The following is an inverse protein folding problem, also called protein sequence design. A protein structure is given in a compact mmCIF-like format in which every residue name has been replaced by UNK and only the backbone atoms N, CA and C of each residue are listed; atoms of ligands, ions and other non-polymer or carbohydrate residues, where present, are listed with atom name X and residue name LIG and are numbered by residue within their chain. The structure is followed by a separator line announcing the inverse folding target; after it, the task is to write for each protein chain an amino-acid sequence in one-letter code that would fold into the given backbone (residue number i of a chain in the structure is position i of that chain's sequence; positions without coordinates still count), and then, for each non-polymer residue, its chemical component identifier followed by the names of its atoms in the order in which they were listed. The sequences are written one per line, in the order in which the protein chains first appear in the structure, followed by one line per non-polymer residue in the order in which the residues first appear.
data_IF_447063057979
#
_entry.id   IF_447063057979
#
_cell.length_a   1.000
_cell.length_b   1.000
_cell.length_c   1.000
_cell.angle_alpha   90.00
_cell.angle_beta   90.00
_cell.angle_gamma   90.00
#
_symmetry.space_group_name_H-M   'P 1'
#
loop_
_entity.id
_entity.type
_entity.pdbx_description
1 polymer ?
#
# COMPACT_ATOMS: atom_id res chain seq x y z
N UNK A 1 1.11 -11.56 20.14
CA UNK A 1 2.04 -10.77 18.36
C UNK A 1 0.70 -11.24 17.60
N UNK A 2 -0.14 -9.90 17.20
CA UNK A 2 -1.34 -10.13 16.70
C UNK A 2 -0.44 -10.19 14.61
N UNK A 3 -0.65 -11.73 14.57
CA UNK A 3 -0.35 -11.83 13.34
C UNK A 3 -1.69 -11.66 12.32
N UNK A 4 -2.08 -10.61 11.35
CA UNK A 4 -2.79 -10.44 10.38
C UNK A 4 -2.83 -11.56 9.48
N UNK A 5 -3.16 -12.72 8.89
CA UNK A 5 -3.23 -13.45 7.83
C UNK A 5 -3.53 -12.76 6.51
N UNK A 6 -3.22 -12.33 5.13
CA UNK A 6 -3.60 -12.06 4.02
C UNK A 6 -4.64 -12.23 3.34
N UNK A 7 -5.71 -13.58 4.02
CA UNK A 7 -6.58 -14.09 3.30
C UNK A 7 -7.62 -13.17 4.22
N UNK A 8 -7.67 -12.98 5.74
CA UNK A 8 -8.37 -11.71 6.27
C UNK A 8 -8.47 -10.35 5.70
N UNK A 9 -7.53 -10.21 5.35
CA UNK A 9 -7.28 -8.94 4.69
C UNK A 9 -8.23 -8.90 3.13
N UNK A 10 -8.33 -9.92 2.60
CA UNK A 10 -8.51 -10.20 1.20
C UNK A 10 -9.82 -10.10 1.44
N UNK A 11 -10.64 -10.62 2.18
CA UNK A 11 -11.99 -10.95 2.65
C UNK A 11 -12.59 -9.69 3.49
N UNK A 12 -11.95 -8.87 3.94
CA UNK A 12 -11.99 -7.54 4.30
C UNK A 12 -12.33 -6.63 3.32
N UNK A 13 -10.86 -6.37 2.53
CA UNK A 13 -11.11 -6.09 1.49
C UNK A 13 -12.23 -6.00 0.43
N UNK A 14 -13.00 -7.35 0.27
CA UNK A 14 -14.50 -7.55 -0.67
C UNK A 14 -15.34 -6.92 0.17
N UNK A 15 -15.57 -7.24 1.35
CA UNK A 15 -16.44 -7.10 2.48
C UNK A 15 -16.86 -5.44 2.29
N UNK A 16 -15.58 -4.33 2.79
CA UNK A 16 -15.67 -2.95 2.34
C UNK A 16 -15.44 -2.44 1.13
N UNK A 17 -15.82 -3.23 -0.17
CA UNK A 17 -15.52 -2.94 -1.58
C UNK A 17 -15.00 -2.24 -1.71
N UNK A 18 -13.34 -2.57 -1.43
CA UNK A 18 -12.27 -1.79 -2.01
C UNK A 18 -11.39 -3.00 -3.10
N UNK A 19 -12.47 -3.85 -3.42
CA UNK A 19 -11.71 -4.69 -4.68
C UNK A 19 -12.43 -3.75 -5.88
N UNK A 20 -13.60 -2.71 -6.05
CA UNK A 20 -14.06 -2.19 -7.03
C UNK A 20 -12.67 -0.80 -7.11
N UNK A 21 -11.80 -0.91 -6.16
CA UNK A 21 -11.18 0.50 -7.48
C UNK A 21 -9.76 -0.56 -8.07
N UNK A 22 -9.17 0.04 -8.82
CA UNK A 22 -8.21 -0.57 -10.01
C UNK A 22 -6.94 -0.19 -9.51
N UNK A 23 -6.60 1.24 -8.67
CA UNK A 23 -5.53 1.83 -8.65
C UNK A 23 -5.26 2.02 -6.86
N UNK A 24 -4.02 1.35 -6.62
CA UNK A 24 -3.71 1.99 -4.99
C UNK A 24 -2.48 2.22 -5.00
N UNK A 25 -2.61 3.23 -4.02
CA UNK A 25 -0.78 3.87 -3.63
C UNK A 25 -0.93 3.30 -1.88
N UNK A 26 0.34 3.17 -2.13
CA UNK A 26 1.38 2.58 -0.94
C UNK A 26 1.97 3.43 -0.21
N UNK A 27 1.69 4.19 1.16
CA UNK A 27 2.63 5.01 1.37
C UNK A 27 3.20 3.85 2.98
N UNK A 28 4.32 3.09 2.61
CA UNK A 28 4.70 2.64 3.46
C UNK A 28 6.42 1.96 2.83
N UNK A 29 7.09 1.19 3.46
CA UNK A 29 8.41 0.20 3.27
C UNK A 29 7.48 -0.45 2.39
N UNK A 30 8.54 -1.24 2.07
CA UNK A 30 8.70 -2.67 1.07
C UNK A 30 7.54 -3.77 1.65
N UNK A 31 7.75 -4.20 2.97
CA UNK A 31 7.09 -5.07 3.63
C UNK A 31 5.49 -5.00 2.93
N UNK A 32 4.43 -3.24 3.46
CA UNK A 32 3.64 -3.54 2.97
C UNK A 32 3.20 -3.26 1.39
N UNK A 33 3.87 -2.68 0.82
CA UNK A 33 3.73 -3.15 -0.73
C UNK A 33 3.52 -4.36 -1.18
N UNK A 34 4.02 -4.96 -0.54
CA UNK A 34 4.21 -6.57 -0.83
C UNK A 34 2.54 -7.45 0.17
N UNK A 35 2.06 -6.40 1.09
CA UNK A 35 0.54 -6.76 1.30
C UNK A 35 -0.50 -6.77 0.70
N UNK A 36 -0.46 -5.52 -0.06
CA UNK A 36 -1.70 -4.83 -0.37
C UNK A 36 -1.02 -5.38 -2.68
N UNK A 37 -0.17 -5.75 -2.47
CA UNK A 37 -0.16 -6.56 -4.00
C UNK A 37 -0.48 -8.33 -3.85
N UNK A 38 -0.62 -9.02 -2.56
CA UNK A 38 -1.45 -10.10 -2.46
C UNK A 38 -2.88 -9.98 -2.21
N UNK A 39 -3.11 -8.62 -0.97
CA UNK A 39 -4.65 -8.67 -1.26
C UNK A 39 -5.25 -7.85 -2.29
N UNK A 40 -4.73 -7.52 -3.13
CA UNK A 40 -5.21 -6.50 -4.28
C UNK A 40 -4.46 -7.06 -5.52
N UNK A 41 -4.43 -8.68 -6.17
CA UNK A 41 -3.73 -8.72 -7.11
C UNK A 41 -4.16 -8.65 -8.32
N UNK A 42 -3.46 -8.54 -9.23
CA UNK A 42 -4.09 -8.56 -10.36
C UNK A 42 -3.87 -6.76 -10.67
N UNK A 43 -4.38 -5.67 -9.79
CA UNK A 43 -4.66 -4.46 -9.56
C UNK A 43 -3.16 -3.80 -9.74
N UNK A 44 -3.51 -2.45 -10.09
CA UNK A 44 -2.25 -1.95 -10.01
C UNK A 44 -2.06 -0.89 -8.91
N UNK A 45 -0.72 -1.27 -7.97
CA UNK A 45 0.04 -0.77 -7.03
C UNK A 45 1.14 -0.41 -7.25
N UNK A 46 1.22 1.29 -6.95
CA UNK A 46 2.29 2.29 -6.35
C UNK A 46 2.69 2.40 -5.21
N UNK A 47 3.77 2.64 -5.06
CA UNK A 47 4.76 2.90 -3.73
C UNK A 47 5.44 4.16 -4.26
N UNK A 48 5.09 5.78 -4.00
CA UNK A 48 5.49 6.76 -3.96
C UNK A 48 6.60 6.84 -3.50
N UNK A 49 7.06 6.33 -2.22
CA UNK A 49 7.96 6.64 -1.60
C UNK A 49 9.13 5.48 -1.66
N UNK A 50 8.81 4.40 -2.90
CA UNK A 50 9.80 3.27 -3.08
C UNK A 50 11.41 4.46 -3.57
N UNK A 51 12.49 3.88 -2.21
CA UNK A 51 13.72 4.01 -2.45
C UNK A 51 13.99 5.22 -1.38
N UNK A 52 13.17 6.07 -0.42
CA UNK A 52 13.78 6.87 1.03
C UNK A 52 13.77 5.56 1.64
N UNK A 53 14.88 6.24 2.33
CA UNK A 53 15.84 5.70 3.52
C UNK A 53 15.62 6.02 5.18
N UNK A 54 14.59 7.16 5.07
CA UNK A 54 14.33 7.73 6.31
C UNK A 54 13.00 8.73 5.71
N UNK A 55 12.77 9.19 7.00
CA UNK A 55 11.09 9.67 7.28
C UNK A 55 11.40 11.21 6.81
N UNK A 56 12.47 12.29 6.37
CA UNK A 56 12.75 13.00 6.38
C UNK A 56 12.80 13.23 4.65
N UNK A 57 13.18 11.98 3.95
CA UNK A 57 13.01 11.71 2.79
C UNK A 57 11.58 11.85 2.14
N UNK A 58 11.32 10.70 2.63
CA UNK A 58 9.82 10.37 2.39
C UNK A 58 8.93 11.72 2.47
N UNK A 59 8.96 12.87 3.84
CA UNK A 59 8.02 14.09 3.91
C UNK A 59 8.85 14.77 2.79
N UNK A 60 9.97 15.01 2.13
CA UNK A 60 10.60 15.93 1.02
C UNK A 60 9.51 15.35 0.07
N UNK A 61 9.76 13.86 -0.32
CA UNK A 61 9.50 13.50 -1.55
C UNK A 61 7.40 13.68 -1.62
N UNK A 62 6.97 13.37 -0.47
CA UNK A 62 5.73 13.71 -0.40
C UNK A 62 5.05 15.03 -0.83
N UNK A 63 5.90 16.08 -0.43
CA UNK A 63 5.50 17.23 -0.69
C UNK A 63 6.23 18.19 -2.18
N UNK A 64 7.26 17.43 -2.48
CA UNK A 64 6.93 17.66 -4.03
C UNK A 64 6.12 16.91 -5.03
N UNK A 65 5.41 15.76 -4.41
CA UNK A 65 4.03 14.82 -5.20
C UNK A 65 3.10 15.83 -4.88
N UNK A 66 3.23 16.94 -4.07
CA UNK A 66 1.50 17.62 -3.68
C UNK A 66 1.64 18.83 -4.25
N UNK A 67 2.87 19.69 -4.95
CA UNK A 67 2.57 20.70 -5.68
C UNK A 67 3.20 20.47 -6.99
#
# INVERSE_FOLDING_TARGET
MNCVQIDSLIEEAKERGLNNYNNFTVLGGKNYENVVKNVFNGKMVENPLKGCKGIGMMLKKLNELNE
#
